data_IF_276356564908
#
_entry.id   IF_276356564908
#
_cell.length_a   1.000
_cell.length_b   1.000
_cell.length_c   1.000
_cell.angle_alpha   90.00
_cell.angle_beta   90.00
_cell.angle_gamma   90.00
#
_symmetry.space_group_name_H-M   'P 1'
#
loop_
_entity.id
_entity.type
_entity.pdbx_description
1 polymer ?
#
# COMPACT_ATOMS: atom_id res chain seq x y z
N UNK A 1 -17.06 17.93 8.71
CA UNK A 1 -16.36 17.86 7.67
C UNK A 1 -15.83 16.23 6.98
N UNK A 2 -16.20 15.35 6.33
CA UNK A 2 -15.45 14.16 6.47
C UNK A 2 -14.04 14.33 5.76
N UNK A 3 -13.53 13.52 6.62
CA UNK A 3 -11.52 13.49 5.82
C UNK A 3 -11.47 13.01 3.97
N UNK A 4 -10.94 13.49 3.72
CA UNK A 4 -10.57 12.84 2.52
C UNK A 4 -10.04 11.48 2.61
N UNK A 5 -9.21 11.01 3.74
CA UNK A 5 -8.45 9.81 3.84
C UNK A 5 -9.98 8.76 4.25
N UNK A 6 -10.79 9.50 4.85
CA UNK A 6 -12.08 8.46 5.30
C UNK A 6 -12.92 7.55 4.59
N UNK A 7 -12.36 7.72 2.81
CA UNK A 7 -13.05 6.77 1.45
C UNK A 7 -11.80 6.45 1.65
N UNK A 8 -10.55 6.48 1.27
CA UNK A 8 -9.46 6.38 0.78
C UNK A 8 -8.51 4.57 1.63
N UNK A 9 -8.42 3.49 0.11
CA UNK A 9 -7.66 2.57 0.95
C UNK A 9 -6.23 2.46 0.67
N UNK A 10 -5.15 2.00 0.75
CA UNK A 10 -3.80 2.14 0.78
C UNK A 10 -3.58 2.04 -0.67
N UNK A 11 -4.44 1.00 -1.47
CA UNK A 11 -4.49 0.78 -3.03
C UNK A 11 -4.61 2.47 -3.20
N UNK A 12 -5.30 3.36 -3.11
CA UNK A 12 -5.87 4.31 -3.74
C UNK A 12 -4.40 5.16 -3.70
N UNK A 13 -4.06 5.35 -2.40
CA UNK A 13 -2.90 6.24 -2.15
C UNK A 13 -1.60 5.58 -3.00
N UNK A 14 -1.41 4.36 -3.55
CA UNK A 14 -0.25 3.97 -4.37
C UNK A 14 -0.35 4.66 -5.77
N UNK A 15 -1.59 4.28 -6.20
CA UNK A 15 -2.17 4.68 -7.19
C UNK A 15 -2.06 6.14 -7.77
N UNK A 16 -2.53 7.62 -6.32
CA UNK A 16 -2.54 8.11 -6.43
C UNK A 16 -0.84 9.29 -6.48
N UNK A 17 -0.06 8.48 -5.06
CA UNK A 17 1.08 9.38 -5.30
C UNK A 17 2.69 8.77 -5.99
N UNK A 18 3.05 9.92 -6.16
CA UNK A 18 4.59 9.60 -6.66
C UNK A 18 5.21 10.85 -6.23
N UNK A 19 6.61 10.17 -5.80
CA UNK A 19 7.98 10.34 -5.39
C UNK A 19 9.05 10.89 -6.16
N UNK A 20 9.35 12.03 -7.02
CA UNK A 20 10.43 12.28 -7.89
C UNK A 20 10.13 11.91 -8.94
N UNK A 21 8.76 11.73 -9.53
CA UNK A 21 7.88 11.61 -10.66
C UNK A 21 8.28 10.21 -11.01
N UNK A 22 8.39 9.49 -10.13
CA UNK A 22 8.08 7.76 -10.14
C UNK A 22 7.07 6.95 -9.12
N UNK A 23 6.58 6.07 -8.87
CA UNK A 23 5.75 5.72 -8.40
C UNK A 23 6.23 5.19 -6.46
N UNK A 24 5.81 5.52 -5.20
CA UNK A 24 6.79 5.33 -4.32
C UNK A 24 6.96 3.71 -3.93
N UNK A 25 8.39 4.05 -3.78
CA UNK A 25 9.37 2.74 -3.30
C UNK A 25 8.74 1.65 -1.90
N UNK A 26 8.57 0.48 -2.27
CA UNK A 26 8.25 -0.21 -0.87
C UNK A 26 9.37 0.23 0.38
N UNK A 27 10.91 0.84 -0.29
CA UNK A 27 11.92 0.63 0.95
C UNK A 27 11.35 1.76 1.79
N UNK A 28 10.38 3.15 1.25
CA UNK A 28 10.19 4.33 1.77
C UNK A 28 9.13 4.31 2.91
N UNK A 29 8.39 3.09 2.51
CA UNK A 29 7.13 2.89 3.11
C UNK A 29 7.08 2.25 4.72
N UNK A 30 6.73 3.22 5.40
CA UNK A 30 6.31 2.42 7.02
C UNK A 30 5.01 2.31 7.47
N UNK A 31 4.05 1.67 8.20
CA UNK A 31 3.03 1.45 8.73
C UNK A 31 2.86 1.59 10.14
N UNK A 32 1.85 2.75 10.34
CA UNK A 32 1.93 3.36 11.36
C UNK A 32 0.56 3.42 12.77
N UNK A 33 0.03 3.04 13.95
CA UNK A 33 -1.47 3.61 14.19
C UNK A 33 -1.41 5.18 14.27
N UNK A 34 -2.20 5.96 14.72
CA UNK A 34 -2.75 7.17 14.83
C UNK A 34 -1.62 8.03 15.37
N UNK A 35 -0.61 7.31 16.55
CA UNK A 35 0.02 7.88 16.89
C UNK A 35 1.54 7.79 16.69
N UNK A 36 1.61 7.43 15.25
CA UNK A 36 3.14 7.40 14.92
C UNK A 36 4.12 6.12 15.62
N UNK A 37 3.12 4.94 16.25
CA UNK A 37 4.25 4.05 16.61
C UNK A 37 3.88 2.91 15.07
N UNK A 38 5.69 2.45 14.54
CA UNK A 38 5.41 1.44 13.82
C UNK A 38 5.11 0.50 13.97
N UNK A 39 4.14 -0.78 13.02
CA UNK A 39 3.71 -1.69 12.95
C UNK A 39 4.68 -2.33 12.36
N UNK A 40 5.97 -3.51 11.99
CA UNK A 40 6.77 -3.87 11.08
C UNK A 40 6.19 -5.02 10.76
N UNK A 41 4.92 -5.58 11.07
CA UNK A 41 4.33 -6.84 10.25
C UNK A 41 3.99 -6.30 9.30
N UNK A 42 3.13 -4.94 9.42
CA UNK A 42 2.08 -4.66 8.41
C UNK A 42 2.94 -3.60 6.92
N UNK A 43 4.09 -3.39 7.43
CA UNK A 43 4.84 -2.67 6.82
C UNK A 43 5.72 -3.50 5.80
N UNK A 44 6.57 -4.98 6.43
CA UNK A 44 7.08 -5.41 5.41
C UNK A 44 5.93 -6.31 4.49
N UNK A 45 4.23 -6.25 5.54
CA UNK A 45 3.39 -7.01 4.49
C UNK A 45 3.07 -6.09 2.68
N UNK A 46 3.15 -4.72 3.25
CA UNK A 46 3.01 -3.69 2.47
C UNK A 46 3.95 -3.25 1.76
N UNK A 47 5.38 -3.67 1.98
CA UNK A 47 6.94 -3.47 1.13
C UNK A 47 6.76 -4.56 0.10
N UNK A 48 6.59 -6.05 0.59
CA UNK A 48 6.50 -7.09 0.07
C UNK A 48 5.25 -7.22 -1.48
N UNK A 49 3.86 -6.70 -0.68
CA UNK A 49 2.86 -6.40 -1.52
C UNK A 49 3.62 -5.13 -2.43
N UNK A 50 3.89 -3.99 -2.59
CA UNK A 50 4.32 -2.94 -3.50
C UNK A 50 5.31 -3.79 -4.62
N UNK A 51 6.63 -4.51 -3.78
CA UNK A 51 7.50 -5.08 -5.06
C UNK A 51 7.10 -5.57 -5.87
N UNK A 52 5.62 -6.50 -5.61
CA UNK A 52 5.46 -7.82 -6.43
C UNK A 52 4.82 -6.81 -7.63
N UNK A 53 3.97 -6.11 -6.98
CA UNK A 53 3.05 -5.27 -7.62
C UNK A 53 4.03 -3.88 -8.88
N UNK A 54 5.46 -3.96 -8.59
CA UNK A 54 5.92 -2.95 -9.32
C UNK A 54 6.40 -4.55 -10.03
N UNK A 55 6.97 -5.72 -10.12
CA UNK A 55 7.57 -6.11 -11.13
C UNK A 55 6.23 -6.58 -11.89
N UNK A 56 4.79 -7.01 -11.55
CA UNK A 56 4.19 -7.55 -12.58
C UNK A 56 2.92 -6.59 -12.74
N UNK A 57 2.90 -5.44 -12.28
CA UNK A 57 1.34 -4.76 -12.61
C UNK A 57 1.72 -3.16 -13.44
N UNK A 58 0.72 -3.11 -14.17
CA UNK A 58 0.61 -1.59 -14.82
C UNK A 58 -0.33 -1.33 -14.17
N UNK A 59 0.46 -0.17 -13.34
CA UNK A 59 -0.86 0.52 -12.46
C UNK A 59 -1.90 1.94 -13.10
N UNK A 60 -1.29 1.61 -14.55
CA UNK A 60 -2.03 2.37 -15.25
C UNK A 60 -3.41 1.67 -15.79
N UNK A 61 -3.27 0.68 -15.83
CA UNK A 61 -4.24 -0.40 -16.15
C UNK A 61 -5.51 -0.74 -15.05
N UNK A 62 -5.27 -0.84 -13.72
CA UNK A 62 -6.09 -1.74 -12.59
C UNK A 62 -6.43 -0.12 -12.04
N UNK A 63 -7.81 -0.45 -11.66
CA UNK A 63 -8.36 0.78 -11.06
C UNK A 63 -8.79 0.43 -9.41
N UNK A 64 -8.24 -1.23 -9.04
CA UNK A 64 -9.29 -1.61 -7.97
C UNK A 64 -7.73 -2.66 -7.39
N UNK A 65 -8.14 -2.51 -6.04
CA UNK A 65 -7.36 -4.08 -5.09
C UNK A 65 -7.53 -5.24 -5.92
N UNK A 66 -8.74 -5.50 -6.15
CA UNK A 66 -9.21 -6.41 -7.13
C UNK A 66 -8.62 -7.37 -8.26
N UNK A 67 -8.25 -5.89 -8.82
CA UNK A 67 -8.08 -5.93 -10.50
C UNK A 67 -6.56 -6.35 -10.21
N UNK A 68 -5.62 -5.55 -8.89
CA UNK A 68 -4.38 -5.92 -8.65
C UNK A 68 -4.40 -7.76 -8.43
N UNK A 69 -5.03 -7.66 -7.50
CA UNK A 69 -4.93 -9.69 -7.62
C UNK A 69 -5.24 -10.48 -7.92
N UNK A 70 -5.91 -10.35 -8.98
CA UNK A 70 -6.42 -10.79 -9.57
C UNK A 70 -5.69 -11.11 -11.23
N UNK A 71 -4.35 -9.82 -11.57
CA UNK A 71 -3.84 -9.91 -12.46
C UNK A 71 -2.33 -10.78 -11.52
N UNK A 72 -2.01 -10.30 -10.58
CA UNK A 72 -1.19 -10.62 -9.63
C UNK A 72 -1.07 -12.45 -9.77
N UNK A 73 -2.10 -13.09 -9.48
CA UNK A 73 -2.75 -14.36 -9.20
C UNK A 73 -2.53 -14.96 -10.79
N UNK A 74 -2.87 -14.25 -11.75
CA UNK A 74 -2.34 -15.03 -12.94
C UNK A 74 -1.03 -14.82 -13.71
N UNK A 75 0.18 -13.87 -13.08
CA UNK A 75 1.03 -13.57 -13.46
C UNK A 75 1.98 -14.37 -13.01
N UNK A 76 1.53 -14.80 -11.49
CA UNK A 76 3.17 -15.22 -10.63
C UNK A 76 2.39 -16.44 -9.74
N UNK A 77 3.47 -17.42 -9.07
CA UNK A 77 3.28 -18.11 -8.54
C UNK A 77 2.67 -17.82 -6.77
N UNK A 78 2.16 -17.09 -7.24
CA UNK A 78 2.02 -16.66 -5.65
C UNK A 78 0.60 -17.20 -4.96
N UNK A 79 0.95 -17.89 -3.60
CA UNK A 79 -0.57 -18.78 -3.08
C UNK A 79 -1.46 -17.98 -2.86
N UNK A 80 -2.82 -18.73 -2.50
CA UNK A 80 -4.16 -17.94 -2.12
C UNK A 80 -4.17 -17.57 -0.81
N UNK A 81 -2.81 -17.40 0.05
CA UNK A 81 -3.07 -17.40 1.23
C UNK A 81 -1.83 -16.01 1.35
N UNK A 82 -1.17 -16.12 0.19
CA UNK A 82 -0.09 -14.53 0.29
C UNK A 82 -1.03 -13.75 -0.33
N UNK A 83 -2.28 -13.47 -1.40
CA UNK A 83 -3.23 -12.88 -1.83
C UNK A 83 -3.98 -12.54 -1.19
N UNK A 84 -4.36 -13.28 -0.01
CA UNK A 84 -5.53 -12.69 0.85
C UNK A 84 -4.96 -12.02 1.73
N UNK A 85 -3.29 -12.29 1.76
CA UNK A 85 -3.09 -11.01 2.93
C UNK A 85 -2.46 -9.48 2.07
N UNK A 86 -1.73 -9.89 0.60
CA UNK A 86 -2.12 -8.47 0.17
C UNK A 86 -3.36 -7.88 -0.25
N UNK A 87 -4.86 -8.68 -0.59
CA UNK A 87 -6.28 -8.40 -0.28
C UNK A 87 -6.42 -7.23 1.31
N UNK A 88 -6.11 -7.68 2.18
CA UNK A 88 -6.58 -7.46 3.41
C UNK A 88 -5.81 -6.04 3.24
N UNK A 89 -4.14 -5.55 3.38
CA UNK A 89 -3.25 -4.47 3.33
C UNK A 89 -4.15 -3.24 1.97
N UNK A 90 -4.19 -3.95 1.13
CA UNK A 90 -4.81 -2.89 0.06
C UNK A 90 -5.93 -2.55 0.10
N UNK A 91 -7.08 -3.30 0.93
CA UNK A 91 -7.99 -2.31 1.33
C UNK A 91 -8.14 -2.04 2.26
N UNK A 92 -7.14 -1.97 3.76
CA UNK A 92 -7.03 -1.79 4.62
C UNK A 92 -7.48 0.42 4.29
N UNK A 93 -8.20 0.57 5.37
CA UNK A 93 -8.51 2.57 4.89
C UNK A 93 -7.03 3.14 5.70
N UNK A 94 -7.26 4.07 4.92
CA UNK A 94 -5.63 5.04 5.04
C UNK A 94 -6.67 5.97 6.16
N UNK A 95 -6.30 6.32 7.37
CA UNK A 95 -6.23 7.63 8.44
C UNK A 95 -5.39 8.77 7.95
N UNK A 96 -4.60 8.65 7.49
CA UNK A 96 -3.94 9.84 6.76
C UNK A 96 -2.27 9.17 6.43
N UNK A 97 -1.33 10.16 5.94
CA UNK A 97 -0.03 10.07 5.17
C UNK A 97 0.58 10.80 5.70
N UNK A 98 1.84 10.75 6.41
CA UNK A 98 2.66 11.66 6.71
C UNK A 98 4.11 11.45 5.80
N UNK A 99 4.26 12.46 5.31
CA UNK A 99 5.97 12.44 5.01
C UNK A 99 6.84 13.17 5.54
N UNK A 100 7.54 11.75 6.12
CA UNK A 100 9.31 12.54 6.76
C UNK A 100 10.25 12.31 5.93
N UNK A 101 11.11 13.63 4.90
CA UNK A 101 11.78 13.49 4.08
C UNK A 101 13.25 13.44 4.73
N UNK A 102 13.38 13.80 5.94
CA UNK A 102 14.87 13.72 6.25
C UNK A 102 15.29 12.15 6.64
N UNK A 103 13.83 11.67 6.92
CA UNK A 103 14.22 9.87 6.90
C UNK A 103 14.01 9.33 5.75
N UNK A 104 13.96 9.45 4.59
CA UNK A 104 13.28 8.99 3.38
C UNK A 104 11.98 8.24 3.38
N UNK A 105 11.22 8.28 4.34
CA UNK A 105 10.00 7.85 4.32
C UNK A 105 8.24 8.49 4.36
N UNK A 106 7.55 7.61 4.06
CA UNK A 106 6.39 7.96 4.15
C UNK A 106 5.74 6.92 4.82
N UNK A 107 4.75 7.11 5.75
CA UNK A 107 4.03 6.70 6.83
C UNK A 107 2.53 6.52 6.18
N UNK A 108 2.47 5.18 6.36
CA UNK A 108 0.72 5.18 6.24
C UNK A 108 0.03 4.82 6.94
N UNK A 109 -0.83 5.73 7.83
CA UNK A 109 -1.24 5.90 8.94
C UNK A 109 -2.83 5.13 8.79
N UNK A 110 -2.96 3.61 9.51
CA UNK A 110 -4.31 2.87 9.52
C UNK A 110 -4.63 3.02 11.13
N UNK A 111 -6.08 2.64 11.13
CA UNK A 111 -6.41 2.54 12.21
C UNK A 111 -6.78 0.77 12.84
N UNK A 112 -6.11 -0.33 12.20
CA UNK A 112 -5.76 -1.63 12.24
C UNK A 112 -6.71 -2.55 11.31
N UNK A 113 -6.07 -3.45 11.36
CA UNK A 113 -6.66 -5.12 10.46
C UNK A 113 -7.20 -5.77 11.76
#
# INVERSE_FOLDING_TARGET
MNNVFDVLNVFDVLKMVTINHQGIDGAQLVVTDLEGKPNSLLTDLLRDTVVNMRLFIDMKKVDSPDEVLAELGDTTPLPNDVLDEYSKILKERVAGLNFAPQKDMIEVLIRGI
#
